data_IF_150798086918
#
_entry.id   IF_150798086918
#
_cell.length_a   1.000
_cell.length_b   1.000
_cell.length_c   1.000
_cell.angle_alpha   90.00
_cell.angle_beta   90.00
_cell.angle_gamma   90.00
#
_symmetry.space_group_name_H-M   'P 1'
#
loop_
_entity.id
_entity.type
_entity.pdbx_description
1 polymer ?
#
# COMPACT_ATOMS: atom_id res chain seq x y z
N UNK A 1 -4.92 11.54 -2.29
CA UNK A 1 -6.33 11.87 -1.94
C UNK A 1 -6.98 10.96 -2.62
N UNK A 2 -8.85 11.55 -1.95
CA UNK A 2 -10.08 10.67 -2.36
C UNK A 2 -9.78 10.74 -3.82
N UNK A 3 -9.34 11.80 -4.72
CA UNK A 3 -9.49 11.45 -6.68
C UNK A 3 -8.43 10.49 -7.06
N UNK A 4 -7.36 10.74 -6.47
CA UNK A 4 -6.48 9.19 -7.30
C UNK A 4 -6.65 8.06 -7.08
N UNK A 5 -7.39 8.15 -5.19
CA UNK A 5 -8.32 6.66 -4.71
C UNK A 5 -9.35 6.18 -6.04
N UNK A 6 -10.41 7.32 -5.98
CA UNK A 6 -11.76 6.81 -6.46
C UNK A 6 -11.21 6.41 -8.01
N UNK A 7 -10.12 7.31 -8.83
CA UNK A 7 -9.27 6.59 -10.17
C UNK A 7 -8.74 4.97 -10.03
N UNK A 8 -7.67 5.01 -9.21
CA UNK A 8 -7.05 3.79 -8.73
C UNK A 8 -8.51 3.02 -8.70
N UNK A 9 -9.54 3.00 -7.77
CA UNK A 9 -10.56 1.91 -7.69
C UNK A 9 -11.59 1.47 -8.87
N UNK A 10 -11.63 2.92 -9.87
CA UNK A 10 -12.65 2.60 -10.87
C UNK A 10 -11.89 1.69 -11.97
N UNK A 11 -10.38 1.99 -11.97
CA UNK A 11 -9.49 1.35 -13.01
C UNK A 11 -9.18 -0.06 -12.46
N UNK A 12 -9.89 -0.55 -11.45
CA UNK A 12 -9.77 -1.85 -10.74
C UNK A 12 -10.84 -2.49 -10.99
N UNK A 13 -12.08 -1.69 -11.00
CA UNK A 13 -13.42 -2.20 -10.97
C UNK A 13 -13.76 -3.98 -11.45
N UNK A 14 -12.90 -3.91 -12.55
CA UNK A 14 -12.95 -5.59 -13.13
C UNK A 14 -12.55 -6.72 -12.18
N UNK A 15 -10.62 -6.16 -12.11
CA UNK A 15 -10.45 -6.78 -10.88
C UNK A 15 -9.64 -8.31 -12.24
N UNK A 16 -9.96 -8.19 -13.52
CA UNK A 16 -9.67 -9.30 -14.43
C UNK A 16 -8.34 -9.25 -14.43
N UNK A 17 -7.64 -11.08 -14.39
CA UNK A 17 -6.44 -10.99 -14.68
C UNK A 17 -5.11 -10.15 -14.55
N UNK A 18 -5.85 -9.63 -13.02
CA UNK A 18 -4.49 -8.94 -12.30
C UNK A 18 -4.01 -9.74 -11.66
N UNK A 19 -2.80 -9.14 -11.07
CA UNK A 19 -1.74 -10.26 -10.12
C UNK A 19 -2.46 -10.16 -8.83
N UNK A 20 -2.75 -9.24 -8.34
CA UNK A 20 -3.80 -8.90 -7.45
C UNK A 20 -2.41 -8.30 -5.89
N UNK A 21 -1.11 -9.36 -6.05
CA UNK A 21 -0.04 -9.65 -5.17
C UNK A 21 0.76 -8.30 -5.03
N UNK A 22 1.38 -7.67 -4.27
CA UNK A 22 2.66 -6.51 -4.48
C UNK A 22 3.15 -6.69 -3.19
N UNK A 23 4.59 -6.76 -3.76
CA UNK A 23 5.39 -6.11 -2.83
C UNK A 23 6.29 -5.73 -3.45
N UNK A 24 7.10 -4.92 -2.02
CA UNK A 24 8.66 -3.79 -2.24
C UNK A 24 8.99 -3.26 -0.79
N UNK A 25 10.14 -3.52 -0.96
CA UNK A 25 11.56 -2.78 -0.54
C UNK A 25 12.61 -1.75 -0.55
N UNK A 26 12.33 -0.56 0.12
CA UNK A 26 13.01 0.91 -0.63
C UNK A 26 13.46 1.39 0.81
N UNK A 27 15.36 1.63 0.19
CA UNK A 27 15.76 2.09 1.41
C UNK A 27 15.94 3.63 0.87
N UNK A 28 15.99 4.11 2.07
CA UNK A 28 16.71 5.53 2.20
C UNK A 28 17.48 6.09 3.17
N UNK A 29 18.71 6.33 3.04
CA UNK A 29 19.54 6.44 4.31
C UNK A 29 19.48 4.99 5.12
N UNK A 30 19.31 5.24 5.84
CA UNK A 30 19.64 4.15 7.05
C UNK A 30 18.00 3.57 7.10
N UNK A 31 17.37 4.31 6.61
CA UNK A 31 15.58 3.66 6.66
C UNK A 31 15.52 2.61 5.54
N UNK A 32 14.66 1.26 5.98
CA UNK A 32 13.82 0.57 4.91
C UNK A 32 12.78 0.49 5.03
N UNK A 33 11.75 0.81 4.68
CA UNK A 33 10.74 0.27 4.02
C UNK A 33 9.78 -0.98 3.72
N UNK A 34 9.19 -1.63 3.84
CA UNK A 34 8.59 -2.96 3.51
C UNK A 34 7.28 -2.87 3.27
N UNK A 35 6.63 -2.70 2.01
CA UNK A 35 5.45 -2.71 1.86
C UNK A 35 4.86 -3.82 1.34
N UNK A 36 3.93 -4.27 1.79
CA UNK A 36 2.92 -5.77 0.91
C UNK A 36 1.47 -5.12 0.66
N UNK A 37 0.96 -5.47 -0.87
CA UNK A 37 -0.47 -5.32 -0.94
C UNK A 37 -1.03 -6.48 -1.26
N UNK A 38 -2.65 -6.73 -0.69
CA UNK A 38 -3.34 -7.58 -1.27
C UNK A 38 -4.45 -6.87 -2.09
N UNK A 39 -4.82 -7.15 -3.11
CA UNK A 39 -6.07 -6.73 -3.57
C UNK A 39 -7.36 -7.73 -3.33
N UNK A 40 -7.83 -8.01 -2.46
CA UNK A 40 -8.65 -8.71 -2.08
C UNK A 40 -9.86 -8.57 -1.98
N UNK A 41 -10.45 -7.38 -2.29
CA UNK A 41 -11.77 -6.44 -1.75
C UNK A 41 -12.15 -6.29 -0.43
N UNK A 42 -11.06 -6.55 0.14
CA UNK A 42 -11.48 -6.18 1.89
C UNK A 42 -10.20 -5.29 2.12
N UNK A 43 -10.31 -4.34 3.09
CA UNK A 43 -9.45 -3.27 2.88
C UNK A 43 -9.12 -3.78 4.66
N UNK A 44 -7.84 -3.40 4.89
CA UNK A 44 -7.01 -3.64 5.99
C UNK A 44 -5.98 -3.08 6.33
N UNK A 45 -5.95 -2.27 7.23
CA UNK A 45 -4.62 -2.00 7.32
C UNK A 45 -4.43 -1.57 9.30
N UNK A 46 -3.10 -2.01 9.59
CA UNK A 46 -2.88 -1.95 10.95
C UNK A 46 -1.91 -0.81 10.94
N UNK A 47 -2.02 0.49 11.76
CA UNK A 47 -1.22 1.67 12.27
C UNK A 47 0.14 1.17 12.45
N UNK A 48 1.43 1.77 11.74
CA UNK A 48 2.59 1.53 12.21
C UNK A 48 2.78 2.81 13.38
N UNK A 49 3.70 1.51 13.95
CA UNK A 49 3.84 2.02 15.69
C UNK A 49 4.54 3.45 15.93
N UNK A 50 4.18 4.21 16.59
CA UNK A 50 4.02 5.67 17.17
C UNK A 50 5.56 5.42 17.07
N UNK A 51 6.59 3.89 17.78
CA UNK A 51 7.67 3.72 18.09
C UNK A 51 8.46 4.09 17.14
N UNK A 52 8.18 3.57 16.15
CA UNK A 52 8.74 3.79 14.54
C UNK A 52 9.18 4.86 14.12
N UNK A 53 8.25 5.62 14.52
CA UNK A 53 8.77 7.19 14.05
C UNK A 53 8.27 7.91 14.58
N UNK A 54 8.54 8.99 15.10
CA UNK A 54 8.22 10.74 15.22
C UNK A 54 7.95 11.71 14.90
N UNK A 55 6.67 12.26 15.38
CA UNK A 55 6.28 13.34 14.81
C UNK A 55 7.18 15.10 14.70
N UNK A 56 6.71 15.25 13.87
CA UNK A 56 7.65 16.32 13.34
C UNK A 56 7.01 17.50 12.74
N UNK A 57 7.27 18.64 12.76
CA UNK A 57 6.55 20.12 12.94
C UNK A 57 6.11 20.11 11.72
N UNK A 58 4.70 20.07 11.38
CA UNK A 58 4.00 19.83 9.38
C UNK A 58 3.47 18.55 9.39
N UNK A 59 4.11 17.48 10.01
CA UNK A 59 3.85 16.01 9.54
C UNK A 59 3.22 15.28 11.12
N UNK A 60 2.37 14.61 10.78
CA UNK A 60 1.96 13.94 12.19
C UNK A 60 2.09 12.33 11.37
N UNK A 61 2.50 11.53 12.33
CA UNK A 61 2.29 9.96 12.08
C UNK A 61 0.62 9.60 11.97
N UNK A 62 0.45 10.04 12.98
CA UNK A 62 -1.30 9.87 13.01
C UNK A 62 -1.88 10.02 11.29
N UNK A 63 -1.75 11.25 10.90
CA UNK A 63 -1.72 11.91 10.12
C UNK A 63 -2.05 10.90 8.71
N UNK A 64 -0.63 10.80 8.59
CA UNK A 64 -0.12 8.97 8.22
C UNK A 64 -0.89 7.77 7.68
N UNK A 65 -0.78 7.78 9.26
CA UNK A 65 -1.91 6.27 9.50
C UNK A 65 -3.62 6.03 9.03
N UNK A 66 -3.72 7.60 9.04
CA UNK A 66 -5.10 7.84 8.77
C UNK A 66 -5.35 7.45 7.49
N UNK A 67 -4.49 8.40 6.78
CA UNK A 67 -4.55 8.15 5.34
C UNK A 67 -4.30 6.69 4.44
N UNK A 68 -3.02 5.99 5.48
CA UNK A 68 -2.87 4.40 4.95
C UNK A 68 -4.25 3.89 4.73
N UNK A 69 -4.96 4.00 6.22
CA UNK A 69 -5.92 3.09 6.37
C UNK A 69 -7.14 3.40 5.46
N UNK A 70 -7.63 5.06 4.89
CA UNK A 70 -8.00 5.40 4.20
C UNK A 70 -8.71 4.71 2.77
N UNK A 71 -6.97 4.56 2.09
CA UNK A 71 -6.27 4.27 1.04
C UNK A 71 -6.76 2.95 1.24
N UNK A 72 -6.26 2.20 1.70
CA UNK A 72 -6.61 0.34 2.18
C UNK A 72 -8.04 0.48 1.70
N UNK A 73 -8.84 0.70 2.71
CA UNK A 73 -9.98 0.66 2.71
C UNK A 73 -10.89 1.05 1.20
N UNK A 74 -10.48 2.18 0.87
CA UNK A 74 -11.12 2.42 -0.50
C UNK A 74 -10.90 1.59 -1.79
N UNK A 75 -9.15 1.05 -1.96
CA UNK A 75 -9.23 0.17 -2.67
C UNK A 75 -9.08 -0.97 -2.32
N UNK A 76 -10.03 -1.75 -1.18
CA UNK A 76 -10.29 -3.22 -0.85
C UNK A 76 -9.11 -3.54 -0.69
N UNK A 77 -8.22 -2.96 -0.70
CA UNK A 77 -6.79 -4.33 -0.21
C UNK A 77 -6.19 -4.34 1.70
N UNK A 78 -5.96 -5.49 1.72
CA UNK A 78 -4.52 -5.34 2.69
C UNK A 78 -3.20 -4.80 2.53
N UNK A 79 -3.01 -4.00 2.97
CA UNK A 79 -1.85 -3.16 3.53
C UNK A 79 -1.13 -3.69 4.41
N UNK A 80 0.00 -3.94 4.41
CA UNK A 80 0.84 -4.01 5.31
C UNK A 80 2.15 -3.08 5.43
N UNK A 81 2.52 -2.47 6.42
CA UNK A 81 3.81 -1.27 6.19
C UNK A 81 4.77 -1.91 7.19
N UNK A 82 6.03 -1.69 7.09
CA UNK A 82 7.11 -2.29 7.91
C UNK A 82 8.20 -1.16 7.50
N UNK A 83 8.49 -0.61 8.65
CA UNK A 83 10.16 0.28 8.87
C UNK A 83 10.64 -0.24 9.60
N UNK A 84 11.59 -0.50 9.04
CA UNK A 84 13.26 -0.92 9.60
C UNK A 84 14.63 0.09 9.54
N UNK A 85 14.73 0.29 10.50
CA UNK A 85 15.82 0.98 11.21
C UNK A 85 15.11 2.80 10.96
N UNK A 86 14.49 3.46 11.76
CA UNK A 86 13.86 4.86 11.75
C UNK A 86 14.71 5.93 11.98
N UNK A 87 14.85 6.66 11.43
CA UNK A 87 15.51 8.27 11.30
C UNK A 87 14.91 9.45 12.43
N UNK A 88 15.49 10.14 13.00
CA UNK A 88 14.66 11.43 13.83
C UNK A 88 14.00 11.96 12.84
N UNK A 89 13.98 12.24 11.32
CA UNK A 89 13.22 13.03 10.47
C UNK A 89 12.14 12.21 9.82
N UNK A 90 10.98 12.57 10.24
CA UNK A 90 9.35 11.33 9.96
C UNK A 90 9.85 11.50 8.22
N UNK A 91 9.96 12.93 7.57
CA UNK A 91 9.91 12.63 6.66
C UNK A 91 10.76 11.53 5.41
N UNK A 92 12.03 11.76 6.45
CA UNK A 92 12.75 10.44 6.18
C UNK A 92 12.70 8.92 5.80
N UNK A 93 11.60 8.98 7.05
CA UNK A 93 10.82 7.91 7.32
C UNK A 93 9.98 7.56 6.31
N UNK A 94 9.05 8.52 5.75
CA UNK A 94 7.59 8.30 5.25
C UNK A 94 7.85 8.09 3.68
N UNK A 95 9.30 8.69 3.37
CA UNK A 95 9.20 8.96 1.69
C UNK A 95 9.64 7.33 1.14
N UNK A 96 10.33 6.39 2.11
CA UNK A 96 10.37 5.18 1.16
C UNK A 96 8.98 4.78 1.55
N UNK A 97 8.70 4.68 2.42
CA UNK A 97 7.32 4.24 2.53
C UNK A 97 6.34 4.31 1.24
N UNK A 98 6.36 5.45 0.72
CA UNK A 98 5.34 6.17 -0.34
C UNK A 98 5.71 5.32 -1.86
N UNK A 99 7.26 5.29 -1.93
CA UNK A 99 7.64 4.99 -3.23
C UNK A 99 7.57 3.21 -3.06
N UNK A 100 7.99 2.76 -1.76
CA UNK A 100 7.47 0.67 -1.62
C UNK A 100 6.00 0.29 -2.08
N UNK A 101 5.40 1.45 -1.40
CA UNK A 101 3.59 1.52 -1.81
C UNK A 101 3.42 1.77 -3.35
N UNK A 102 3.84 2.67 -3.83
CA UNK A 102 3.83 2.83 -5.79
C UNK A 102 4.38 1.52 -6.02
N UNK A 103 5.60 0.91 -5.83
CA UNK A 103 6.14 -0.35 -6.10
C UNK A 103 4.92 -1.21 -6.25
N UNK A 104 4.69 -1.59 -4.84
CA UNK A 104 3.75 -2.95 -4.65
C UNK A 104 2.70 -2.65 -5.28
N UNK A 105 1.67 -1.39 -6.01
CA UNK A 105 0.56 -1.39 -6.12
C UNK A 105 0.55 -1.34 -8.05
N UNK A 106 2.24 -1.19 -8.40
CA UNK A 106 2.31 -1.02 -9.22
C UNK A 106 2.16 -2.97 -10.27
N UNK A 107 2.78 -4.13 -8.78
CA UNK A 107 3.08 -5.09 -9.07
C UNK A 107 1.54 -5.65 -9.31
N UNK A 108 1.17 -5.30 -8.07
CA UNK A 108 -0.26 -5.64 -8.30
C UNK A 108 -1.48 -5.71 -8.95
N UNK A 109 -1.18 -4.87 -9.34
CA UNK A 109 -1.77 -4.19 -10.56
C UNK A 109 -2.26 -4.33 -12.13
N UNK A 110 -0.48 -5.04 -12.63
CA UNK A 110 -0.17 -6.04 -13.34
C UNK A 110 -0.99 -6.87 -14.15
N UNK A 111 -1.37 -6.95 -15.13
CA UNK A 111 -2.02 -8.34 -15.88
C UNK A 111 -1.01 -9.50 -15.60
N UNK A 112 -1.55 -9.92 -15.27
CA UNK A 112 -1.24 -11.41 -15.78
C UNK A 112 -1.80 -12.38 -16.19
N UNK A 113 -0.73 -12.34 -17.32
CA UNK A 113 -1.27 -13.13 -19.04
C UNK A 113 -1.68 -14.70 -18.44
N UNK A 114 -1.29 -15.51 -17.44
CA UNK A 114 -1.73 -17.03 -16.71
C UNK A 114 -2.88 -17.04 -16.31
N UNK A 115 -3.39 -15.61 -16.04
CA UNK A 115 -4.74 -15.41 -15.56
C UNK A 115 -5.84 -14.97 -16.48
N UNK A 116 -6.94 -15.82 -16.28
CA UNK A 116 -8.20 -15.20 -17.55
C UNK A 116 -9.21 -15.20 -16.78
N UNK A 117 -10.03 -14.24 -16.84
CA UNK A 117 -11.05 -13.56 -15.95
C UNK A 117 -10.52 -13.26 -14.18
N UNK A 118 -11.52 -13.05 -13.77
CA UNK A 118 -11.02 -12.79 -12.22
C UNK A 118 -10.15 -14.05 -10.99
N UNK A 119 -8.90 -13.01 -10.89
CA UNK A 119 -8.09 -14.03 -9.92
C UNK A 119 -8.38 -14.43 -9.06
N UNK A 120 -9.23 -15.66 -8.89
CA UNK A 120 -9.43 -16.40 -7.87
C UNK A 120 -10.06 -17.59 -7.98
N UNK A 121 -9.27 -18.36 -7.67
CA UNK A 121 -9.60 -20.07 -7.82
C UNK A 121 -10.89 -20.46 -7.70
N UNK A 122 -12.03 -19.90 -7.72
CA UNK A 122 -12.89 -20.10 -7.53
C UNK A 122 -13.81 -19.10 -9.31
N UNK A 123 -12.99 -18.84 -9.79
CA UNK A 123 -13.58 -17.44 -11.14
C UNK A 123 -13.56 -16.31 -10.52
N UNK A 124 -13.89 -16.06 -8.97
CA UNK A 124 -14.16 -14.82 -8.74
C UNK A 124 -13.17 -14.35 -7.50
N UNK A 125 -12.96 -12.60 -7.31
CA UNK A 125 -12.10 -11.91 -6.72
C UNK A 125 -12.85 -12.39 -5.01
N UNK A 126 -12.33 -12.70 -4.10
CA UNK A 126 -12.27 -12.83 -2.80
C UNK A 126 -12.10 -11.71 -1.92
#
# INVERSE_FOLDING_TARGET
GIVLEDAFKKALDDKKGIKRFGASSVPMEDVVAFVTVDISGRGFFKDVPEKAMQNQEGYSLSSANHFFEAFAKRLGMNLSIKIESTNPDLHTNLEPVFKALGVALDQATQIDPRRKGIPSTKGIID
#
